data_IF_500993832990
#
_entry.id   IF_500993832990
#
_cell.length_a   1.000
_cell.length_b   1.000
_cell.length_c   1.000
_cell.angle_alpha   90.00
_cell.angle_beta   90.00
_cell.angle_gamma   90.00
#
_symmetry.space_group_name_H-M   'P 1'
#
loop_
_entity.id
_entity.type
_entity.pdbx_description
1 polymer ?
#
# COMPACT_ATOMS: atom_id res chain seq x y z
N UNK A 1 -7.91 -10.09 -65.94
CA UNK A 1 -7.94 -9.51 -65.16
C UNK A 1 -8.01 -9.71 -64.02
N UNK A 2 -7.40 -9.51 -63.16
CA UNK A 2 -6.66 -9.40 -61.57
C UNK A 2 -7.86 -9.30 -60.35
N UNK A 3 -8.21 -9.85 -59.57
CA UNK A 3 -8.89 -9.47 -58.62
C UNK A 3 -8.06 -8.64 -57.16
N UNK A 4 -8.35 -7.66 -56.92
CA UNK A 4 -8.36 -6.43 -56.23
C UNK A 4 -7.26 -7.21 -54.41
N UNK A 5 -6.05 -6.96 -54.41
CA UNK A 5 -5.71 -7.03 -53.29
C UNK A 5 -5.63 -6.02 -52.24
N UNK A 6 -6.42 -5.12 -52.68
CA UNK A 6 -6.41 -3.72 -51.74
C UNK A 6 -7.03 -3.71 -50.63
N UNK A 7 -8.12 -4.15 -50.48
CA UNK A 7 -9.31 -3.81 -49.29
C UNK A 7 -9.60 -4.91 -48.25
N UNK A 8 -8.65 -5.53 -48.18
CA UNK A 8 -8.35 -6.71 -47.06
C UNK A 8 -7.13 -5.75 -45.71
N UNK A 9 -5.61 -5.39 -46.68
CA UNK A 9 -5.00 -4.85 -46.30
C UNK A 9 -5.53 -3.55 -45.01
N UNK A 10 -6.41 -2.42 -45.69
CA UNK A 10 -6.87 -1.54 -44.93
C UNK A 10 -7.68 -2.00 -43.83
N UNK A 11 -8.04 -2.43 -43.93
CA UNK A 11 -9.52 -3.63 -42.87
C UNK A 11 -8.39 -3.81 -41.53
N UNK A 12 -7.41 -4.57 -41.82
CA UNK A 12 -6.45 -5.07 -41.02
C UNK A 12 -6.04 -3.80 -39.61
N UNK A 13 -5.44 -3.32 -40.92
CA UNK A 13 -4.44 -1.87 -40.33
C UNK A 13 -5.96 -0.81 -39.02
N UNK A 14 -6.57 -1.03 -39.53
CA UNK A 14 -7.89 0.14 -39.25
C UNK A 14 -7.78 -0.89 -37.55
N UNK A 15 -8.19 -2.00 -38.06
CA UNK A 15 -8.26 -3.01 -36.34
C UNK A 15 -6.91 -2.95 -35.49
N UNK A 16 -5.80 -3.03 -35.95
CA UNK A 16 -4.98 -2.98 -35.38
C UNK A 16 -4.64 -1.87 -34.17
N UNK A 17 -4.84 -0.89 -35.51
CA UNK A 17 -4.77 1.10 -34.79
C UNK A 17 -6.35 0.98 -33.82
N UNK A 18 -6.67 0.41 -34.02
CA UNK A 18 -8.30 0.91 -32.82
C UNK A 18 -8.14 -0.45 -31.20
N UNK A 19 -7.42 -1.82 -31.55
CA UNK A 19 -6.49 -2.13 -30.65
C UNK A 19 -5.42 -1.15 -29.90
N UNK A 20 -4.61 -0.72 -30.46
CA UNK A 20 -3.50 0.62 -29.75
C UNK A 20 -4.45 1.55 -29.07
N UNK A 21 -5.12 1.98 -29.69
CA UNK A 21 -6.14 3.14 -28.91
C UNK A 21 -6.89 2.97 -27.66
N UNK A 22 -6.91 1.61 -27.76
CA UNK A 22 -7.90 0.93 -26.61
C UNK A 22 -7.26 0.47 -25.54
N UNK A 23 -5.83 -0.10 -25.87
CA UNK A 23 -5.09 -0.42 -25.38
C UNK A 23 -4.30 0.93 -24.33
N UNK A 24 -3.68 1.62 -25.11
CA UNK A 24 -3.37 3.03 -24.33
C UNK A 24 -4.68 3.63 -23.73
N UNK A 25 -5.84 4.07 -24.08
CA UNK A 25 -6.92 4.02 -23.09
C UNK A 25 -6.73 3.55 -21.77
N UNK A 26 -6.30 2.20 -21.53
CA UNK A 26 -6.81 1.25 -20.81
C UNK A 26 -5.63 1.64 -19.65
N UNK A 27 -4.03 1.84 -20.06
CA UNK A 27 -3.27 2.13 -19.56
C UNK A 27 -3.16 3.30 -19.09
N UNK A 28 -4.13 4.44 -19.89
CA UNK A 28 -3.64 6.14 -18.94
C UNK A 28 -4.80 6.07 -17.81
N UNK A 29 -5.91 4.54 -17.59
CA UNK A 29 -6.76 4.77 -16.70
C UNK A 29 -6.17 4.42 -15.99
N UNK A 30 -5.43 2.78 -15.88
CA UNK A 30 -4.47 2.46 -14.86
C UNK A 30 -3.72 3.35 -13.83
N UNK A 31 -2.80 4.29 -14.82
CA UNK A 31 -1.39 4.96 -14.06
C UNK A 31 -2.50 6.38 -13.81
N UNK A 32 -3.82 6.62 -14.08
CA UNK A 32 -4.60 8.01 -13.24
C UNK A 32 -4.86 7.01 -11.53
N UNK A 33 -5.41 5.58 -11.62
CA UNK A 33 -5.55 5.17 -10.74
C UNK A 33 -4.66 5.17 -9.39
N UNK A 34 -3.73 4.65 -9.92
CA UNK A 34 -2.31 4.60 -9.36
C UNK A 34 -2.10 6.35 -8.69
N UNK A 35 -2.17 6.86 -9.52
CA UNK A 35 -1.47 8.07 -8.78
C UNK A 35 -3.02 9.06 -7.73
N UNK A 36 -3.94 8.54 -7.88
CA UNK A 36 -5.10 9.05 -6.96
C UNK A 36 -4.56 7.91 -5.66
N UNK A 37 -3.92 7.30 -5.16
CA UNK A 37 -3.69 6.40 -4.05
C UNK A 37 -2.38 7.01 -3.48
N UNK A 38 -1.59 7.79 -4.00
CA UNK A 38 -0.74 8.27 -3.61
C UNK A 38 -0.49 9.99 -3.38
N UNK A 39 -1.29 10.02 -2.12
CA UNK A 39 -1.66 11.66 -1.45
C UNK A 39 -0.09 11.86 -1.07
N UNK A 40 0.53 13.09 -1.27
CA UNK A 40 1.39 13.72 -0.84
C UNK A 40 1.78 13.09 0.44
N UNK A 41 2.69 12.63 0.92
CA UNK A 41 3.13 12.43 2.23
C UNK A 41 4.21 13.69 2.74
N UNK A 42 3.81 14.95 3.45
CA UNK A 42 4.31 15.74 3.81
C UNK A 42 4.85 14.97 5.22
N UNK A 43 5.75 14.79 5.55
CA UNK A 43 6.49 14.54 6.90
C UNK A 43 6.05 15.37 7.65
N UNK A 44 5.26 14.73 8.70
CA UNK A 44 4.33 15.93 9.75
C UNK A 44 5.76 15.88 10.89
N UNK A 45 6.11 17.62 11.14
CA UNK A 45 7.25 17.75 11.58
C UNK A 45 6.61 17.26 12.72
N UNK A 46 8.07 16.97 13.89
CA UNK A 46 8.00 16.60 14.93
C UNK A 46 7.25 17.37 16.19
N UNK A 47 7.15 19.17 15.60
CA UNK A 47 6.34 19.79 16.39
C UNK A 47 4.89 19.90 15.75
N UNK A 48 4.19 19.66 14.51
CA UNK A 48 2.62 19.27 14.56
C UNK A 48 2.09 18.03 15.64
N UNK A 49 3.08 17.27 15.38
CA UNK A 49 3.19 16.25 16.71
C UNK A 49 3.32 16.22 18.37
N UNK A 50 4.11 17.33 18.65
CA UNK A 50 4.26 17.56 19.88
C UNK A 50 3.46 18.98 20.23
N UNK A 51 2.63 19.76 19.26
CA UNK A 51 1.89 20.50 19.73
C UNK A 51 0.28 20.15 19.62
N UNK A 52 -0.17 18.96 19.53
CA UNK A 52 -1.07 18.55 19.81
C UNK A 52 -1.24 17.81 21.25
N UNK A 53 -1.44 19.01 22.39
CA UNK A 53 -1.80 18.62 23.32
C UNK A 53 -1.49 17.13 23.71
N UNK A 54 -0.45 16.18 23.94
CA UNK A 54 -0.46 14.70 23.87
C UNK A 54 -0.44 14.51 25.16
N UNK A 55 -1.65 14.22 25.71
CA UNK A 55 -1.80 13.46 27.22
C UNK A 55 -1.01 12.10 26.82
N UNK A 56 -0.18 11.47 27.61
CA UNK A 56 1.12 10.49 27.67
C UNK A 56 0.24 9.34 26.81
N UNK A 57 -0.61 9.42 26.86
CA UNK A 57 -1.22 7.83 26.65
C UNK A 57 -2.29 7.25 25.37
N UNK A 58 -2.52 8.17 24.17
CA UNK A 58 -2.74 7.89 22.85
C UNK A 58 -1.98 6.64 22.40
N UNK A 59 -3.06 6.00 21.79
CA UNK A 59 -2.73 4.61 20.61
C UNK A 59 -2.09 5.33 19.61
N UNK A 60 -1.77 4.28 18.83
CA UNK A 60 -1.22 5.10 17.36
C UNK A 60 -2.70 5.34 16.67
N UNK A 61 -3.40 4.11 16.83
CA UNK A 61 -4.93 4.33 15.95
C UNK A 61 -5.80 5.75 16.56
N UNK A 62 -5.94 5.76 17.87
CA UNK A 62 -5.89 7.23 18.36
C UNK A 62 -5.21 8.42 17.77
N UNK A 63 -4.43 8.41 17.85
CA UNK A 63 -3.50 9.24 17.08
C UNK A 63 -3.86 9.42 15.81
N UNK A 64 -4.50 8.48 14.59
CA UNK A 64 -4.46 7.99 13.03
C UNK A 64 -5.85 8.78 13.02
N UNK A 65 -7.21 8.45 13.97
CA UNK A 65 -8.68 9.38 13.88
C UNK A 65 -8.28 10.48 13.94
N UNK A 66 -7.28 11.31 15.15
CA UNK A 66 -7.20 12.32 15.22
C UNK A 66 -6.80 13.48 14.07
N UNK A 67 -5.68 12.98 13.46
CA UNK A 67 -4.54 12.91 12.20
C UNK A 67 -5.66 13.03 11.17
N UNK A 68 -6.51 12.58 11.09
CA UNK A 68 -7.41 12.06 10.06
C UNK A 68 -8.79 13.03 9.85
N UNK A 69 -8.79 13.26 10.74
CA UNK A 69 -10.17 14.62 11.52
C UNK A 69 -9.62 16.08 11.34
N UNK A 70 -8.19 16.24 11.66
CA UNK A 70 -7.77 17.53 11.62
C UNK A 70 -7.58 17.86 10.40
N UNK A 71 -7.60 16.86 9.17
CA UNK A 71 -6.76 16.85 7.85
C UNK A 71 -7.94 17.04 7.14
N UNK A 72 -9.21 17.06 7.68
CA UNK A 72 -10.41 16.61 6.90
C UNK A 72 -10.30 15.77 6.14
N UNK A 73 -9.39 14.37 6.37
CA UNK A 73 -9.59 13.85 5.16
C UNK A 73 -10.19 12.30 6.12
N UNK A 74 -11.34 11.11 5.04
CA UNK A 74 -11.46 10.58 5.72
C UNK A 74 -10.80 9.69 6.09
N UNK A 75 -11.52 8.34 7.39
CA UNK A 75 -10.95 7.41 8.27
C UNK A 75 -10.66 6.87 7.36
N UNK A 76 -9.48 5.50 7.41
CA UNK A 76 -9.45 4.45 6.43
C UNK A 76 -8.64 3.45 6.95
N UNK A 77 -8.94 1.85 7.13
CA UNK A 77 -8.35 1.21 7.50
C UNK A 77 -6.97 0.98 6.84
N UNK A 78 -5.93 1.63 5.83
CA UNK A 78 -5.14 1.63 5.22
C UNK A 78 -4.39 3.08 5.72
N UNK A 79 -4.53 4.05 6.96
CA UNK A 79 -3.95 4.63 7.16
C UNK A 79 -3.33 4.08 8.05
N UNK A 80 -1.86 4.70 8.43
CA UNK A 80 -0.63 4.26 9.63
C UNK A 80 0.06 5.41 9.33
N UNK A 81 0.50 5.35 10.61
CA UNK A 81 2.15 6.19 11.14
C UNK A 81 3.29 5.37 11.04
N UNK A 82 4.43 5.67 10.16
CA UNK A 82 5.57 5.60 9.66
C UNK A 82 6.27 6.14 10.00
N UNK A 83 7.38 5.25 10.92
CA UNK A 83 8.71 5.97 11.77
C UNK A 83 9.62 5.75 10.04
N UNK A 84 10.67 6.66 10.22
CA UNK A 84 12.03 6.31 9.05
C UNK A 84 12.94 6.56 10.22
N UNK A 85 14.04 5.80 9.86
CA UNK A 85 15.29 6.22 10.63
C UNK A 85 16.34 6.29 9.29
N UNK A 86 16.41 7.50 9.42
CA UNK A 86 17.44 8.02 7.78
C UNK A 86 18.49 7.45 7.91
N UNK A 87 19.48 7.31 8.69
CA UNK A 87 20.31 6.56 8.60
C UNK A 87 21.01 5.54 8.72
N UNK A 88 20.00 5.00 9.39
CA UNK A 88 19.92 3.07 8.92
C UNK A 88 19.17 2.84 7.72
N UNK A 89 18.44 3.96 6.96
CA UNK A 89 17.41 3.20 5.69
C UNK A 89 16.79 2.36 6.09
N UNK A 90 16.04 2.72 7.41
CA UNK A 90 15.05 2.06 7.91
C UNK A 90 13.60 2.28 7.80
N UNK A 91 12.46 1.79 7.83
CA UNK A 91 11.17 2.24 7.88
C UNK A 91 10.23 1.17 8.61
N UNK A 92 9.43 1.33 9.96
CA UNK A 92 8.76 1.01 10.24
C UNK A 92 7.50 1.59 10.28
N UNK A 93 6.05 0.22 10.14
CA UNK A 93 4.85 1.10 10.52
C UNK A 93 4.67 0.63 11.95
N UNK A 94 4.23 1.73 12.62
CA UNK A 94 3.55 1.41 14.42
C UNK A 94 2.22 0.40 13.82
N UNK A 95 2.23 -0.30 15.02
CA UNK A 95 0.81 -1.16 15.07
C UNK A 95 -0.39 -0.35 15.99
N UNK A 96 -1.48 -0.32 15.55
CA UNK A 96 -2.92 0.35 15.86
C UNK A 96 -2.52 0.64 17.59
N UNK A 97 -2.28 -0.63 18.36
CA UNK A 97 -2.42 -0.40 19.82
C UNK A 97 -0.98 0.21 20.23
N UNK A 98 -0.08 0.31 19.66
CA UNK A 98 1.66 1.02 20.48
C UNK A 98 0.67 2.33 20.86
N UNK A 99 1.91 2.82 21.80
CA UNK A 99 1.25 4.31 22.70
C UNK A 99 3.05 4.86 21.25
N UNK A 100 2.42 6.04 20.64
CA UNK A 100 3.21 6.59 20.18
C UNK A 100 3.75 7.36 20.86
N UNK A 101 3.88 8.14 22.13
CA UNK A 101 4.82 9.21 22.78
C UNK A 101 5.44 8.18 23.18
N UNK A 102 5.11 6.81 23.93
CA UNK A 102 6.63 5.57 24.53
C UNK A 102 7.36 5.41 23.21
N UNK A 103 7.09 5.58 22.22
CA UNK A 103 7.90 5.29 20.95
C UNK A 103 8.95 6.25 21.03
N UNK A 104 8.34 7.50 20.69
CA UNK A 104 8.93 8.87 20.05
C UNK A 104 9.82 9.49 21.11
N UNK A 105 9.78 8.78 22.49
CA UNK A 105 10.91 9.42 23.52
C UNK A 105 12.11 8.21 23.86
N UNK A 106 11.80 7.37 22.96
CA UNK A 106 13.44 6.65 22.64
C UNK A 106 14.14 7.28 21.87
N UNK A 107 13.35 8.30 20.95
CA UNK A 107 14.86 8.86 20.19
C UNK A 107 16.09 9.21 21.22
N UNK A 108 16.98 9.94 20.42
CA UNK A 108 18.11 10.69 20.81
C UNK A 108 17.37 12.29 20.42
N UNK A 109 18.45 13.21 21.45
CA UNK A 109 17.62 14.92 21.46
C UNK A 109 18.06 15.56 20.08
N UNK A 110 18.76 14.94 19.30
CA UNK A 110 19.38 14.94 17.65
C UNK A 110 18.59 14.33 17.01
N UNK A 111 17.74 13.17 16.94
CA UNK A 111 17.26 12.18 15.83
C UNK A 111 16.82 13.13 14.72
N UNK A 112 17.18 12.49 13.41
CA UNK A 112 16.73 12.71 12.48
C UNK A 112 15.77 11.78 11.58
N UNK A 113 15.68 11.56 13.14
CA UNK A 113 14.29 10.19 12.45
C UNK A 113 12.93 11.08 11.96
N UNK A 114 12.15 10.80 11.37
CA UNK A 114 11.00 11.31 11.09
C UNK A 114 9.58 10.22 10.91
N UNK A 115 8.54 10.76 11.22
CA UNK A 115 7.43 10.97 11.02
C UNK A 115 6.30 10.69 10.12
N UNK A 116 5.90 10.04 9.40
CA UNK A 116 4.75 10.11 8.52
C UNK A 116 3.25 9.48 8.62
N UNK A 117 2.51 10.16 8.38
CA UNK A 117 0.94 10.26 8.11
C UNK A 117 0.83 9.58 6.76
N UNK A 118 0.59 8.37 6.43
CA UNK A 118 0.41 7.81 5.20
C UNK A 118 -0.57 6.66 4.60
N UNK A 119 -0.70 6.34 3.75
CA UNK A 119 -1.29 4.87 3.48
C UNK A 119 -0.80 3.87 2.94
N UNK A 120 -1.16 2.68 3.83
CA UNK A 120 0.01 1.66 3.91
C UNK A 120 -0.86 0.07 3.22
N UNK A 121 -0.85 -0.18 2.57
CA UNK A 121 -1.94 -1.03 1.79
C UNK A 121 -1.88 -2.46 2.37
N UNK A 122 0.11 -2.61 2.79
CA UNK A 122 0.76 -3.85 2.98
C UNK A 122 0.60 -3.94 4.36
N UNK A 123 -0.53 -3.04 5.23
CA UNK A 123 0.19 -3.23 7.31
C UNK A 123 -1.09 -4.42 7.45
N UNK A 124 -2.40 -4.55 6.87
CA UNK A 124 -3.24 -5.57 6.84
C UNK A 124 -3.23 -6.75 5.98
N UNK A 125 -2.46 -6.63 5.06
CA UNK A 125 -2.46 -7.53 3.50
C UNK A 125 -2.46 -9.29 4.27
N UNK A 126 -1.97 -9.42 5.68
CA UNK A 126 -2.09 -10.92 5.73
C UNK A 126 -3.53 -11.27 6.21
N UNK A 127 -4.15 -10.14 6.72
CA UNK A 127 -5.97 -10.20 7.29
C UNK A 127 -6.69 -10.98 5.56
N UNK A 128 -6.41 -10.10 4.88
CA UNK A 128 -6.65 -10.55 3.21
C UNK A 128 -6.33 -11.49 2.37
N UNK A 129 -5.46 -11.98 2.53
CA UNK A 129 -4.75 -13.17 2.02
C UNK A 129 -3.72 -14.39 3.25
N UNK A 130 -4.36 -13.98 4.46
CA UNK A 130 -3.50 -15.11 5.00
C UNK A 130 -2.91 -16.25 4.54
N UNK A 131 -3.14 -17.06 3.51
CA UNK A 131 -2.68 -17.85 2.89
C UNK A 131 -0.95 -17.63 2.26
N UNK A 132 -1.24 -16.46 2.04
CA UNK A 132 0.30 -16.16 1.58
C UNK A 132 1.27 -16.35 2.72
N UNK A 133 0.99 -16.23 3.62
CA UNK A 133 2.08 -15.19 5.12
C UNK A 133 1.87 -16.71 6.22
N UNK A 134 1.00 -17.19 6.47
CA UNK A 134 0.53 -18.29 7.57
C UNK A 134 0.95 -19.84 6.96
N UNK A 135 0.92 -20.20 5.50
CA UNK A 135 1.16 -21.39 4.92
C UNK A 135 2.61 -21.67 4.72
N UNK A 136 2.93 -22.22 5.12
CA UNK A 136 4.64 -22.93 5.17
C UNK A 136 4.84 -24.53 4.27
N UNK A 137 5.62 -24.62 3.93
CA UNK A 137 6.13 -26.16 3.72
C UNK A 137 5.71 -27.10 4.61
N UNK A 138 5.86 -26.97 6.09
CA UNK A 138 5.78 -27.38 6.94
C UNK A 138 4.81 -27.55 7.68
N UNK A 139 4.00 -26.80 7.41
CA UNK A 139 2.13 -26.56 7.60
C UNK A 139 0.75 -26.84 6.53
N UNK A 140 1.27 -27.02 5.17
CA UNK A 140 0.61 -27.42 4.03
C UNK A 140 -0.46 -28.54 4.40
N UNK A 141 0.45 -29.34 4.84
CA UNK A 141 -0.30 -30.84 5.08
C UNK A 141 -1.25 -31.18 5.88
N UNK A 142 -1.25 -30.30 6.95
CA UNK A 142 -2.19 -30.04 8.07
C UNK A 142 -3.43 -29.60 7.98
N UNK A 143 -3.37 -28.12 6.45
CA UNK A 143 -4.64 -27.65 6.49
C UNK A 143 -5.79 -28.24 6.04
N UNK A 144 -5.70 -29.78 7.11
CA UNK A 144 -7.22 -30.60 6.63
C UNK A 144 -7.93 -30.44 5.43
N UNK A 145 -8.73 -28.99 5.34
CA UNK A 145 -10.23 -28.94 4.91
C UNK A 145 -9.87 -27.56 4.11
N UNK A 146 -9.55 -27.66 2.77
CA UNK A 146 -9.68 -26.91 1.14
C UNK A 146 -8.89 -27.38 0.23
N UNK A 147 -9.11 -27.57 -0.86
CA UNK A 147 -8.40 -27.17 -2.03
C UNK A 147 -7.45 -26.04 -1.96
N UNK A 148 -6.17 -26.11 -1.37
CA UNK A 148 -5.32 -25.05 -1.39
C UNK A 148 -5.13 -24.77 -3.15
N UNK A 149 -5.48 -23.70 -3.43
CA UNK A 149 -5.72 -22.89 -5.03
C UNK A 149 -3.84 -23.88 -5.29
N UNK A 150 -4.29 -24.05 -6.78
CA UNK A 150 -3.13 -24.71 -7.29
C UNK A 150 -1.64 -23.02 -7.08
N UNK A 151 -2.02 -22.38 -7.25
CA UNK A 151 -1.60 -21.14 -7.03
C UNK A 151 -0.50 -21.22 -5.68
N UNK A 152 -1.67 -21.39 -4.52
CA UNK A 152 -1.25 -21.07 -3.29
C UNK A 152 0.19 -22.33 -3.54
N UNK A 153 0.28 -24.00 -3.76
CA UNK A 153 1.19 -25.18 -3.75
C UNK A 153 2.21 -24.30 -4.33
N UNK A 154 1.99 -23.37 -5.47
CA UNK A 154 3.44 -22.81 -6.52
C UNK A 154 3.89 -22.34 -5.47
N UNK A 155 3.30 -21.45 -4.88
CA UNK A 155 3.99 -20.15 -4.37
C UNK A 155 4.99 -20.62 -2.64
N UNK A 156 4.66 -21.87 -2.11
CA UNK A 156 5.11 -22.21 -1.48
C UNK A 156 6.24 -23.66 -1.66
N UNK A 157 6.37 -24.20 -2.83
CA UNK A 157 7.15 -25.73 -3.16
C UNK A 157 7.91 -24.66 -3.88
N UNK A 158 8.98 -24.15 -3.96
CA UNK A 158 10.05 -23.62 -4.67
C UNK A 158 11.06 -24.93 -5.31
#
# INVERSE_FOLDING_TARGET
ASPNQSSTSSALESSQLRHHHHHHHRQQQQQQQQTQQQQPTRPLTANEIKAAKIREAWTVAECIRRIATKLNVPLSEHHAIVEEYPELYIKRIYEDHEYLVENIMMWTLNSQNKLYFTRRLDKYSFLDRPEEFLVTQKNIDTLAHGPLSPNTKRHVIR
#
